data_IF_907661946992
#
_entry.id   IF_907661946992
#
_cell.length_a   1.000
_cell.length_b   1.000
_cell.length_c   1.000
_cell.angle_alpha   90.00
_cell.angle_beta   90.00
_cell.angle_gamma   90.00
#
_symmetry.space_group_name_H-M   'P 1'
#
loop_
_entity.id
_entity.type
_entity.pdbx_description
1 polymer ?
#
# COMPACT_ATOMS: atom_id res chain seq x y z
N UNK A 1 44.51 -11.69 15.55
CA UNK A 1 43.44 -10.62 16.03
C UNK A 1 42.90 -9.26 15.89
N UNK A 2 41.92 -9.23 15.40
CA UNK A 2 41.41 -7.96 15.30
C UNK A 2 40.56 -7.51 16.06
N UNK A 3 40.55 -6.23 16.67
CA UNK A 3 39.81 -6.00 17.87
C UNK A 3 38.09 -5.05 17.74
N UNK A 4 37.35 -5.85 18.67
CA UNK A 4 36.22 -5.39 18.56
C UNK A 4 35.85 -3.97 19.37
N UNK A 5 36.07 -2.86 18.17
CA UNK A 5 35.34 -1.61 18.98
C UNK A 5 33.80 -1.13 18.91
N UNK A 6 33.00 -1.76 19.96
CA UNK A 6 31.75 -1.22 20.29
C UNK A 6 31.14 0.35 20.54
N UNK A 7 30.74 0.95 19.40
CA UNK A 7 30.59 1.74 19.15
C UNK A 7 29.08 2.37 19.78
N UNK A 8 28.27 2.37 21.33
CA UNK A 8 27.65 2.79 21.62
C UNK A 8 27.46 3.91 21.20
N UNK A 9 26.38 4.21 20.22
CA UNK A 9 25.86 5.99 19.97
C UNK A 9 23.94 5.80 20.23
N UNK A 10 24.20 6.20 21.85
CA UNK A 10 23.18 6.64 22.57
C UNK A 10 22.49 8.24 22.27
N UNK A 11 21.37 8.06 20.64
CA UNK A 11 20.77 9.11 20.66
C UNK A 11 19.37 8.91 21.41
N UNK A 12 19.53 9.98 22.23
CA UNK A 12 18.38 10.58 22.90
C UNK A 12 16.43 10.54 22.48
N UNK A 13 15.92 10.11 23.60
CA UNK A 13 14.61 10.07 23.26
C UNK A 13 13.75 10.71 22.67
N UNK A 14 12.68 10.09 22.23
CA UNK A 14 11.20 10.98 21.80
C UNK A 14 10.46 9.70 21.84
N UNK A 15 9.10 10.35 22.49
CA UNK A 15 7.94 9.10 22.60
C UNK A 15 7.11 8.09 21.47
N UNK A 16 7.89 8.11 20.45
CA UNK A 16 7.50 7.44 19.79
C UNK A 16 8.22 6.49 19.18
N UNK A 17 7.65 5.20 19.83
CA UNK A 17 8.15 4.02 19.24
C UNK A 17 8.34 3.42 18.27
N UNK A 18 9.54 3.91 17.17
CA UNK A 18 9.50 3.30 16.10
C UNK A 18 10.21 1.81 16.04
N UNK A 19 8.79 1.29 16.01
CA UNK A 19 9.16 -0.19 15.71
C UNK A 19 9.74 -0.36 14.58
N UNK A 20 11.13 -0.36 14.52
CA UNK A 20 11.66 -0.72 13.12
C UNK A 20 11.23 -2.15 12.47
N UNK A 21 10.04 -2.10 11.74
CA UNK A 21 9.69 -3.00 10.82
C UNK A 21 10.59 -2.94 9.64
N UNK A 22 11.63 -3.82 9.45
CA UNK A 22 12.46 -4.03 8.36
C UNK A 22 11.31 -4.93 7.69
N UNK A 23 10.46 -3.95 7.01
CA UNK A 23 9.88 -4.50 5.76
C UNK A 23 10.80 -4.74 4.21
N UNK A 24 11.71 -5.66 4.64
CA UNK A 24 12.53 -5.64 3.20
C UNK A 24 11.61 -6.27 2.11
N UNK A 25 11.26 -5.02 1.18
CA UNK A 25 10.03 -5.78 0.11
C UNK A 25 11.47 -4.69 -0.93
N UNK A 26 11.86 -5.63 -1.55
CA UNK A 26 12.94 -5.05 -2.84
C UNK A 26 12.09 -5.38 -3.76
N UNK A 27 11.18 -4.79 -4.34
CA UNK A 27 10.55 -4.51 -6.00
C UNK A 27 11.14 -3.94 -7.01
N UNK A 28 12.32 -4.64 -7.61
CA UNK A 28 13.02 -3.50 -8.55
C UNK A 28 12.38 -2.61 -9.58
N UNK A 29 11.33 -3.10 -9.53
CA UNK A 29 10.26 -2.58 -10.78
C UNK A 29 8.77 -2.85 -10.80
N UNK A 30 8.02 -3.93 -9.53
CA UNK A 30 7.00 -3.96 -9.68
C UNK A 30 5.95 -3.09 -8.46
N UNK A 31 4.88 -2.85 -8.32
CA UNK A 31 3.96 -2.45 -7.36
C UNK A 31 3.63 -3.46 -6.48
N UNK A 32 3.22 -2.88 -5.35
CA UNK A 32 3.03 -4.24 -4.23
C UNK A 32 1.44 -3.92 -4.85
N UNK A 33 0.53 -4.55 -5.21
CA UNK A 33 -0.88 -4.65 -5.10
C UNK A 33 -1.49 -5.69 -4.06
N UNK A 34 -2.06 -5.13 -3.55
CA UNK A 34 -3.29 -5.60 -2.15
C UNK A 34 -5.22 -5.44 -3.14
N UNK A 35 -5.40 -6.59 -2.78
CA UNK A 35 -6.83 -7.19 -3.38
C UNK A 35 -7.58 -6.82 -2.36
N UNK A 36 -8.24 -5.53 -2.11
CA UNK A 36 -8.96 -5.48 -1.44
C UNK A 36 -10.48 -5.56 -1.55
N UNK A 37 -11.62 -4.55 -0.22
CA UNK A 37 -13.20 -4.58 -1.16
C UNK A 37 -13.56 -3.21 -0.23
N UNK A 38 -14.63 -2.63 -0.46
CA UNK A 38 -15.18 -1.60 0.35
C UNK A 38 -14.88 -1.65 1.67
N UNK A 39 -14.94 -2.57 2.33
CA UNK A 39 -14.95 -2.86 3.95
C UNK A 39 -14.04 -1.75 4.57
N UNK A 40 -12.95 -1.15 3.84
CA UNK A 40 -12.37 -0.51 4.45
C UNK A 40 -13.16 0.71 4.48
N UNK A 41 -13.62 1.24 4.06
CA UNK A 41 -14.75 2.64 4.06
C UNK A 41 -16.26 2.26 4.65
N UNK A 42 -16.63 1.20 4.39
CA UNK A 42 -17.70 0.48 4.82
C UNK A 42 -18.09 -0.24 5.96
N UNK A 43 -19.15 0.18 7.22
CA UNK A 43 -19.77 -0.70 8.04
C UNK A 43 -20.67 -1.86 7.89
N UNK A 44 -20.41 -2.77 8.10
CA UNK A 44 -21.43 -4.11 8.14
C UNK A 44 -21.52 -4.75 9.26
N UNK A 45 -21.88 -5.06 10.33
CA UNK A 45 -22.44 -5.56 11.78
C UNK A 45 -21.83 -7.09 11.35
N UNK A 46 -22.26 -7.81 10.33
CA UNK A 46 -21.97 -9.06 10.42
C UNK A 46 -20.94 -9.23 9.56
N UNK A 47 -19.97 -8.05 9.45
CA UNK A 47 -18.67 -9.08 8.89
C UNK A 47 -17.40 -8.03 9.64
N UNK A 48 -17.66 -7.73 10.71
CA UNK A 48 -16.46 -6.84 11.94
C UNK A 48 -15.37 -6.87 11.56
N UNK A 49 -14.69 -8.32 11.59
CA UNK A 49 -13.94 -9.09 11.97
C UNK A 49 -12.70 -8.77 10.38
N UNK A 50 -13.33 -9.22 9.51
CA UNK A 50 -13.32 -9.03 7.89
C UNK A 50 -12.75 -7.91 7.67
N UNK A 51 -13.87 -6.76 7.94
CA UNK A 51 -13.73 -4.99 7.50
C UNK A 51 -12.63 -4.58 8.34
N UNK A 52 -12.55 -5.07 9.92
CA UNK A 52 -11.17 -4.80 10.45
C UNK A 52 -9.64 -4.72 9.74
N UNK A 53 -9.51 -6.10 9.40
CA UNK A 53 -8.13 -6.87 8.60
C UNK A 53 -8.27 -5.89 7.54
N UNK A 54 -9.46 -5.18 6.52
CA UNK A 54 -9.15 -4.70 5.29
C UNK A 54 -9.06 -3.42 5.47
N UNK A 55 -9.00 -2.53 6.93
CA UNK A 55 -9.18 -1.15 7.41
C UNK A 55 -7.80 -0.89 7.52
N UNK A 56 -7.27 -2.21 8.12
CA UNK A 56 -5.81 -1.85 9.03
C UNK A 56 -5.10 -2.17 7.58
N UNK A 57 -4.96 -3.11 6.72
CA UNK A 57 -4.13 -3.13 5.45
C UNK A 57 -4.39 -1.90 4.50
N UNK A 58 -5.16 -1.16 4.25
CA UNK A 58 -5.85 0.40 3.76
C UNK A 58 -4.72 0.78 4.26
N UNK A 59 -4.85 1.31 5.93
CA UNK A 59 -4.06 1.86 6.38
C UNK A 59 -2.37 2.14 6.21
N UNK A 60 -1.84 0.64 6.57
CA UNK A 60 -1.09 -0.20 6.11
C UNK A 60 -0.19 0.41 4.69
N UNK A 61 -1.20 0.00 3.39
CA UNK A 61 -0.67 0.82 2.48
C UNK A 61 -0.76 2.44 1.89
N UNK A 62 -1.75 3.02 2.87
CA UNK A 62 -1.90 4.53 2.82
C UNK A 62 -0.70 5.15 3.30
N UNK A 63 -0.08 4.98 4.72
CA UNK A 63 1.31 4.99 5.62
C UNK A 63 2.75 5.01 4.49
N UNK A 64 2.34 3.28 3.90
CA UNK A 64 3.65 3.13 2.82
C UNK A 64 3.88 4.28 1.90
N UNK A 65 2.84 4.77 1.04
CA UNK A 65 3.02 5.26 0.23
C UNK A 65 3.34 6.70 0.36
N UNK A 66 2.32 7.28 2.05
CA UNK A 66 2.90 8.35 2.38
C UNK A 66 4.89 8.54 2.58
N UNK A 67 5.60 7.53 3.26
CA UNK A 67 6.12 7.28 3.89
C UNK A 67 7.23 7.01 2.82
N UNK A 68 6.90 6.92 1.68
CA UNK A 68 7.50 6.27 0.03
C UNK A 68 7.95 7.29 -0.75
N UNK A 69 6.63 8.73 -0.59
CA UNK A 69 6.42 9.77 -1.14
C UNK A 69 7.28 10.86 -0.94
N UNK A 70 7.01 10.96 0.75
CA UNK A 70 7.81 12.34 1.50
C UNK A 70 9.83 12.32 1.23
N UNK A 71 10.31 11.14 0.68
CA UNK A 71 11.63 10.67 0.65
C UNK A 71 11.86 11.17 -0.61
N UNK A 72 11.13 11.31 -1.38
CA UNK A 72 11.62 11.70 -2.79
C UNK A 72 12.70 10.78 -3.77
N UNK A 73 11.99 9.32 -3.77
CA UNK A 73 12.29 7.98 -4.12
C UNK A 73 13.99 8.08 -4.35
N UNK A 74 14.85 8.01 -2.96
CA UNK A 74 16.00 7.73 -2.74
C UNK A 74 15.51 8.15 -0.92
N UNK A 75 16.44 6.69 -0.57
CA UNK A 75 16.37 7.00 0.73
C UNK A 75 14.88 6.26 1.70
N UNK A 76 14.79 4.99 1.88
CA UNK A 76 15.07 4.43 3.44
C UNK A 76 15.31 3.24 2.82
N UNK A 77 16.23 2.54 2.29
CA UNK A 77 16.51 1.27 2.56
C UNK A 77 17.99 1.73 3.00
N UNK A 78 18.91 1.62 4.14
CA UNK A 78 20.00 1.91 4.35
C UNK A 78 19.92 -0.11 4.52
N UNK A 79 20.47 -0.25 3.35
CA UNK A 79 20.56 -2.38 2.97
C UNK A 79 21.90 -2.22 4.00
N UNK A 80 21.51 -3.27 5.05
CA UNK A 80 22.05 -3.32 6.12
C UNK A 80 23.02 -4.34 5.50
N UNK A 81 23.44 -4.23 4.01
CA UNK A 81 24.36 -5.63 3.59
C UNK A 81 25.21 -4.40 2.54
N UNK A 82 25.72 -4.32 2.32
CA UNK A 82 26.73 -3.76 1.40
C UNK A 82 26.43 -4.21 0.16
N UNK A 83 26.37 -3.50 -1.15
CA UNK A 83 26.53 -4.05 -2.66
C UNK A 83 25.34 -3.54 -3.44
N UNK A 84 23.88 -3.59 -2.82
CA UNK A 84 22.65 -2.67 -3.78
C UNK A 84 22.39 -1.43 -3.33
N UNK A 85 22.79 -0.33 -3.68
CA UNK A 85 22.37 0.77 -3.28
C UNK A 85 21.11 1.17 -4.04
N UNK A 86 20.59 0.90 -4.92
CA UNK A 86 19.62 1.42 -5.83
C UNK A 86 18.45 0.68 -6.01
N UNK A 87 17.91 0.32 -4.97
CA UNK A 87 16.83 -0.73 -4.93
C UNK A 87 15.24 -0.24 -4.58
N UNK A 88 15.60 1.47 -4.14
CA UNK A 88 14.55 2.16 -3.09
C UNK A 88 13.86 3.17 -4.32
N UNK A 89 13.97 2.98 -5.53
CA UNK A 89 13.98 4.12 -6.06
C UNK A 89 12.45 4.64 -6.68
N UNK A 90 11.55 3.86 -6.45
CA UNK A 90 10.22 3.80 -6.79
C UNK A 90 9.05 2.93 -6.51
N UNK A 91 9.00 2.71 -5.06
CA UNK A 91 8.05 1.88 -4.71
C UNK A 91 6.72 2.80 -4.52
N UNK A 92 6.01 1.85 -5.23
CA UNK A 92 4.48 1.59 -5.74
C UNK A 92 3.59 0.77 -5.10
N UNK A 93 2.46 1.80 -4.44
CA UNK A 93 1.42 0.44 -3.20
C UNK A 93 -0.26 1.00 -4.01
N UNK A 94 -1.00 0.12 -3.61
CA UNK A 94 -2.45 0.09 -4.00
C UNK A 94 -2.88 -0.63 -3.55
N UNK A 95 -4.18 -0.25 -2.62
CA UNK A 95 -5.18 -1.06 -2.37
C UNK A 95 -6.45 -1.33 -3.49
N UNK A 96 -6.46 -1.72 -3.97
CA UNK A 96 -7.76 -2.26 -4.99
C UNK A 96 -8.76 -2.82 -4.23
N UNK A 97 -10.12 -2.18 -5.15
CA UNK A 97 -11.15 -2.33 -4.70
C UNK A 97 -12.29 -2.32 -6.06
N UNK A 98 -12.79 -3.49 -6.37
CA UNK A 98 -13.60 -3.45 -7.33
C UNK A 98 -14.74 -3.18 -6.84
N UNK A 99 -15.53 -2.49 -7.75
CA UNK A 99 -16.96 -1.51 -7.44
C UNK A 99 -17.95 -2.12 -8.75
N UNK A 100 -19.26 -1.48 -8.18
CA UNK A 100 -20.16 -1.60 -9.18
C UNK A 100 -20.21 0.22 -9.57
N UNK A 101 -20.93 0.32 -10.96
CA UNK A 101 -21.04 1.08 -11.06
C UNK A 101 -21.71 2.37 -10.64
N UNK A 102 -22.51 2.06 -9.64
CA UNK A 102 -23.24 3.23 -8.56
C UNK A 102 -22.11 2.83 -7.48
N UNK A 103 -21.07 2.39 -7.27
CA UNK A 103 -19.60 2.48 -6.50
C UNK A 103 -20.27 1.56 -4.87
N UNK A 104 -21.06 0.54 -5.29
CA UNK A 104 -21.94 -0.25 -4.09
C UNK A 104 -20.70 -1.06 -4.35
N UNK A 105 -20.31 -2.01 -3.47
CA UNK A 105 -19.40 -3.00 -3.27
C UNK A 105 -19.40 -4.29 -4.58
N UNK A 106 -18.50 -4.80 -5.25
CA UNK A 106 -19.03 -5.62 -6.26
C UNK A 106 -19.61 -7.49 -5.54
N UNK A 107 -18.95 -7.30 -4.19
CA UNK A 107 -19.69 -8.28 -3.38
C UNK A 107 -18.95 -10.31 -3.64
N UNK A 108 -20.03 -10.77 -4.43
CA UNK A 108 -19.52 -12.07 -5.08
C UNK A 108 -19.95 -11.58 -6.62
N UNK A 109 -19.89 -11.13 -7.21
CA UNK A 109 -20.05 -10.59 -8.72
C UNK A 109 -18.93 -9.66 -8.78
N UNK A 110 -17.38 -9.92 -8.31
CA UNK A 110 -16.07 -9.75 -8.88
C UNK A 110 -15.73 -10.97 -9.79
N UNK A 111 -15.02 -10.01 -10.81
CA UNK A 111 -14.48 -10.66 -11.90
C UNK A 111 -13.03 -10.95 -12.19
N UNK A 112 -12.67 -11.78 -11.86
CA UNK A 112 -11.14 -12.32 -12.01
C UNK A 112 -10.05 -11.94 -13.18
N UNK A 113 -10.72 -11.94 -14.74
CA UNK A 113 -10.34 -11.17 -15.86
C UNK A 113 -9.76 -9.90 -15.60
N UNK A 114 -11.12 -9.07 -15.40
CA UNK A 114 -11.44 -7.91 -15.32
C UNK A 114 -9.98 -7.17 -13.85
N UNK A 115 -9.80 -7.76 -12.57
CA UNK A 115 -9.05 -7.66 -12.15
C UNK A 115 -7.70 -7.52 -12.60
N UNK A 116 -7.35 -8.75 -13.03
CA UNK A 116 -6.31 -9.04 -13.61
C UNK A 116 -5.53 -8.17 -14.63
N UNK A 117 -6.71 -7.28 -15.80
CA UNK A 117 -6.64 -6.31 -16.20
C UNK A 117 -5.94 -5.28 -15.82
N UNK A 118 -6.51 -4.91 -14.85
CA UNK A 118 -6.65 -3.99 -13.95
C UNK A 118 -4.92 -4.00 -13.43
N UNK A 119 -4.48 -4.71 -12.85
CA UNK A 119 -3.38 -5.36 -11.80
C UNK A 119 -2.31 -5.03 -13.08
N UNK A 120 -2.52 -5.58 -14.51
CA UNK A 120 -1.21 -5.62 -15.21
C UNK A 120 -1.17 -4.42 -16.07
N UNK A 121 -2.25 -3.64 -15.44
CA UNK A 121 -2.26 -1.97 -16.15
C UNK A 121 -1.08 -1.30 -15.08
N UNK A 122 -1.53 -1.36 -13.83
CA UNK A 122 -0.83 -0.72 -12.61
C UNK A 122 0.72 -1.44 -12.62
N UNK A 123 1.09 -2.44 -13.13
CA UNK A 123 1.85 -2.80 -12.78
C UNK A 123 3.31 -2.20 -13.93
N UNK A 124 2.61 -1.81 -15.20
CA UNK A 124 3.07 -1.17 -16.30
C UNK A 124 3.75 0.39 -16.38
N UNK A 125 2.66 0.86 -15.16
CA UNK A 125 3.04 2.44 -15.00
C UNK A 125 4.11 2.37 -14.05
N UNK A 126 4.61 3.69 -14.62
CA UNK A 126 5.92 4.30 -13.78
C UNK A 126 5.99 5.44 -12.75
N UNK A 127 4.57 5.70 -12.71
CA UNK A 127 4.23 6.51 -11.18
C UNK A 127 3.13 6.02 -10.90
N UNK A 128 3.14 6.39 -9.57
CA UNK A 128 2.36 6.18 -8.55
C UNK A 128 1.12 6.61 -8.97
N UNK A 129 -0.16 6.03 -9.63
CA UNK A 129 -1.31 6.27 -9.06
C UNK A 129 -2.36 6.56 -8.02
N UNK A 130 -3.44 7.00 -7.99
CA UNK A 130 -4.21 6.64 -6.46
C UNK A 130 -3.75 5.78 -5.92
N UNK A 131 -3.32 5.77 -4.90
CA UNK A 131 -3.29 4.60 -3.55
C UNK A 131 -4.32 4.03 -3.42
N UNK A 132 -5.56 4.17 -3.22
CA UNK A 132 -6.57 3.91 -2.98
C UNK A 132 -7.61 3.49 -4.68
N UNK A 133 -6.91 2.66 -5.57
CA UNK A 133 -7.65 2.31 -6.50
C UNK A 133 -9.01 1.31 -6.57
N UNK A 134 -9.83 2.25 -6.96
CA UNK A 134 -11.42 1.60 -7.22
C UNK A 134 -11.59 1.69 -8.39
N UNK A 135 -12.23 1.03 -8.54
CA UNK A 135 -12.16 0.53 -10.08
C UNK A 135 -13.87 -0.33 -10.70
N UNK A 136 -14.29 -0.02 -11.46
CA UNK A 136 -15.17 -0.84 -12.40
C UNK A 136 -15.15 -1.32 -13.76
N UNK A 137 -15.61 -2.69 -13.76
CA UNK A 137 -15.26 -3.51 -14.52
C UNK A 137 -16.00 -2.71 -16.44
N UNK A 138 -14.84 -3.23 -17.14
CA UNK A 138 -14.92 -2.20 -18.24
C UNK A 138 -14.59 -0.85 -18.55
N UNK A 139 -14.95 -0.05 -17.06
CA UNK A 139 -14.51 1.23 -17.25
C UNK A 139 -12.96 1.17 -16.80
N UNK A 140 -12.65 0.66 -15.74
CA UNK A 140 -11.39 0.70 -15.81
C UNK A 140 -11.60 2.18 -13.85
N UNK A 141 -10.19 2.42 -13.86
CA UNK A 141 -10.77 3.61 -11.90
C UNK A 141 -11.58 4.94 -12.64
N UNK A 142 -12.42 4.59 -11.32
CA UNK A 142 -13.24 5.82 -10.67
C UNK A 142 -13.44 6.26 -9.66
N UNK A 143 -13.13 7.53 -9.25
CA UNK A 143 -13.19 8.06 -7.79
C UNK A 143 -14.66 8.20 -7.39
N UNK A 144 -14.80 7.00 -6.25
CA UNK A 144 -15.68 7.36 -5.52
C UNK A 144 -15.71 7.75 -4.16
N UNK A 145 -14.45 9.15 -3.94
CA UNK A 145 -14.12 9.87 -2.70
C UNK A 145 -15.58 10.27 -1.98
N UNK A 146 -16.45 11.06 -3.08
CA UNK A 146 -16.89 11.84 -2.66
C UNK A 146 -18.45 11.01 -2.26
N UNK A 147 -18.38 9.48 -2.51
CA UNK A 147 -19.46 8.50 -2.30
C UNK A 147 -19.41 8.08 -0.72
N UNK A 148 -18.09 8.20 -0.72
CA UNK A 148 -17.28 7.41 0.65
C UNK A 148 -17.15 7.81 1.66
N UNK A 149 -17.26 9.56 1.84
CA UNK A 149 -16.98 10.65 2.33
C UNK A 149 -18.32 10.58 3.70
N UNK A 150 -19.27 9.78 2.93
CA UNK A 150 -20.34 9.96 3.98
C UNK A 150 -20.75 9.18 5.01
N UNK A 151 -19.85 8.07 4.86
CA UNK A 151 -20.08 7.13 6.01
C UNK A 151 -18.38 7.09 6.58
N UNK A 152 -17.53 8.10 6.47
CA UNK A 152 -16.57 8.81 7.62
C UNK A 152 -17.04 9.64 8.78
#
# INVERSE_FOLDING_TARGET
MPSVQRATSRLLGGPYLTTKIHLVICFHELPFIYTGNKLNVMTMPNTITFGMSKSVVAHLIKTAVQAYRAKGYKSIIHCFRHERRDCADKARFYYTVERLIDGTHAGVKYDGPARGKEYVDLAGDKEQREWHYTFVKEVGYVDFSDLDSKFV
#
